data_IF_668884319701
#
_entry.id   IF_668884319701
#
_cell.length_a   1.000
_cell.length_b   1.000
_cell.length_c   1.000
_cell.angle_alpha   90.00
_cell.angle_beta   90.00
_cell.angle_gamma   90.00
#
_symmetry.space_group_name_H-M   'P 1'
#
loop_
_entity.id
_entity.type
_entity.pdbx_description
1 polymer ?
#
# COMPACT_ATOMS: atom_id res chain seq x y z
N UNK A 1 6.53 -10.10 -5.83
CA UNK A 1 4.54 -9.34 -6.56
C UNK A 1 5.33 -8.47 -7.28
N UNK A 2 3.87 -8.28 -8.52
CA UNK A 2 4.55 -7.36 -9.70
C UNK A 2 3.06 -6.65 -10.00
N UNK A 3 3.25 -4.88 -10.14
CA UNK A 3 2.03 -3.83 -9.92
C UNK A 3 2.17 -3.23 -11.24
N UNK A 4 1.54 -2.08 -11.42
CA UNK A 4 1.67 -0.98 -11.83
C UNK A 4 2.25 -0.12 -11.25
N UNK A 5 3.26 0.45 -11.59
CA UNK A 5 3.80 1.31 -10.59
C UNK A 5 3.45 2.83 -10.36
N UNK A 6 4.69 3.38 -10.99
CA UNK A 6 4.62 5.37 -11.06
C UNK A 6 3.73 5.49 -12.13
N UNK A 7 3.02 4.89 -13.23
CA UNK A 7 1.67 4.81 -13.71
C UNK A 7 0.81 5.76 -12.89
N UNK A 8 0.60 5.55 -11.49
CA UNK A 8 -0.29 5.87 -10.23
C UNK A 8 -0.54 7.26 -10.78
N UNK A 9 1.15 7.89 -10.55
CA UNK A 9 0.55 9.63 -11.19
C UNK A 9 1.48 10.07 -11.73
N UNK A 10 1.27 9.25 -13.35
CA UNK A 10 2.29 9.44 -14.18
C UNK A 10 1.12 10.05 -15.05
N UNK A 11 0.25 8.89 -15.19
CA UNK A 11 -1.25 9.34 -16.15
C UNK A 11 -2.65 9.14 -15.36
N UNK A 12 -2.43 8.48 -14.33
CA UNK A 12 -3.49 7.47 -14.04
C UNK A 12 -4.52 8.55 -13.28
N UNK A 13 -3.43 9.11 -12.34
CA UNK A 13 -4.00 10.54 -11.66
C UNK A 13 -5.11 11.73 -11.74
N UNK A 14 -4.44 11.78 -13.51
CA UNK A 14 -5.66 12.48 -13.94
C UNK A 14 -7.07 11.91 -14.60
N UNK A 15 -7.43 10.19 -13.69
CA UNK A 15 -8.45 9.92 -14.02
C UNK A 15 -9.85 10.79 -13.59
N UNK A 16 -10.69 10.77 -14.01
CA UNK A 16 -11.81 11.58 -13.94
C UNK A 16 -13.50 10.75 -12.93
N UNK A 17 -12.85 9.63 -13.21
CA UNK A 17 -13.57 8.53 -12.81
C UNK A 17 -14.77 8.02 -14.43
N UNK A 18 -14.63 8.77 -15.62
CA UNK A 18 -15.14 8.41 -16.48
C UNK A 18 -14.88 6.94 -17.20
N UNK A 19 -15.16 5.97 -17.67
CA UNK A 19 -15.05 4.30 -17.98
C UNK A 19 -14.33 4.16 -19.31
N UNK A 20 -14.99 5.52 -20.34
CA UNK A 20 -14.34 6.31 -21.10
C UNK A 20 -13.19 6.58 -21.58
N UNK A 21 -12.82 7.22 -20.72
CA UNK A 21 -11.59 7.99 -20.53
C UNK A 21 -10.05 6.83 -21.19
N UNK A 22 -9.67 7.90 -21.39
CA UNK A 22 -8.15 7.10 -21.99
C UNK A 22 -7.42 5.96 -20.68
N UNK A 23 -7.15 6.70 -20.01
CA UNK A 23 -6.58 6.48 -18.72
C UNK A 23 -7.24 5.56 -18.32
N UNK A 24 -8.58 5.24 -17.42
CA UNK A 24 -9.31 3.88 -17.80
C UNK A 24 -8.90 2.87 -18.17
N UNK A 25 -9.33 3.07 -19.79
CA UNK A 25 -9.21 1.96 -20.79
C UNK A 25 -7.66 1.45 -20.57
N UNK A 26 -6.61 2.67 -20.81
CA UNK A 26 -5.76 1.82 -20.52
C UNK A 26 -5.09 0.89 -19.42
N UNK A 27 -5.81 1.25 -18.38
CA UNK A 27 -5.43 1.01 -16.93
C UNK A 27 -5.91 -0.53 -17.15
N UNK A 28 -7.08 -1.23 -17.87
CA UNK A 28 -7.69 -1.96 -17.95
C UNK A 28 -7.03 -3.18 -19.23
N UNK A 29 -6.49 -2.10 -20.00
CA UNK A 29 -5.70 -2.88 -21.32
C UNK A 29 -4.48 -3.48 -20.54
N UNK A 30 -3.70 -2.55 -19.42
CA UNK A 30 -2.74 -3.63 -19.05
C UNK A 30 -2.44 -4.50 -18.39
N UNK A 31 -4.10 -4.58 -17.56
CA UNK A 31 -4.46 -5.73 -16.77
C UNK A 31 -4.89 -6.67 -17.17
N UNK A 32 -5.66 -6.84 -18.65
CA UNK A 32 -5.79 -7.98 -19.64
C UNK A 32 -4.60 -8.42 -19.93
N UNK A 33 -3.59 -7.40 -20.54
CA UNK A 33 -2.19 -8.22 -21.13
C UNK A 33 -1.54 -8.57 -20.08
N UNK A 34 -1.31 -8.18 -18.80
CA UNK A 34 -0.68 -9.18 -17.41
C UNK A 34 -1.02 -10.43 -17.15
N UNK A 35 -2.62 -9.96 -17.16
CA UNK A 35 -3.30 -11.26 -16.52
C UNK A 35 -2.85 -12.58 -17.40
N UNK A 36 -3.31 -12.47 -18.79
CA UNK A 36 -3.18 -13.37 -20.29
C UNK A 36 -1.25 -13.62 -20.35
N UNK A 37 -0.32 -12.64 -20.35
CA UNK A 37 1.03 -13.32 -19.78
C UNK A 37 1.39 -14.30 -19.03
N UNK A 38 1.16 -13.67 -17.46
CA UNK A 38 1.09 -14.71 -16.34
C UNK A 38 0.31 -15.94 -15.66
N UNK A 39 -0.48 -16.40 -17.11
CA UNK A 39 -1.50 -17.21 -16.43
C UNK A 39 -1.10 -18.59 -16.19
N UNK A 40 -0.66 -19.17 -16.48
CA UNK A 40 0.22 -20.10 -16.26
C UNK A 40 1.48 -20.21 -15.10
N UNK A 41 1.64 -18.85 -14.58
CA UNK A 41 3.15 -18.64 -13.51
C UNK A 41 2.69 -19.25 -13.19
N UNK A 42 3.73 -19.58 -11.82
CA UNK A 42 3.32 -20.18 -10.67
C UNK A 42 2.43 -19.22 -9.34
N UNK A 43 1.74 -19.87 -8.47
CA UNK A 43 1.06 -18.97 -7.91
C UNK A 43 1.66 -18.57 -6.42
N UNK A 44 3.11 -17.93 -6.53
CA UNK A 44 4.15 -17.96 -5.91
C UNK A 44 3.99 -16.15 -6.33
N UNK A 45 3.94 -15.80 -7.61
CA UNK A 45 3.77 -14.66 -8.43
C UNK A 45 2.43 -14.24 -7.74
N UNK A 46 2.72 -13.04 -7.19
CA UNK A 46 1.24 -12.10 -6.83
C UNK A 46 0.94 -11.03 -7.72
N UNK A 47 -0.24 -10.47 -7.56
CA UNK A 47 -0.45 -9.27 -8.60
C UNK A 47 -1.14 -8.20 -7.52
N UNK A 48 -0.11 -7.05 -7.22
CA UNK A 48 -0.95 -5.80 -6.67
C UNK A 48 -1.52 -4.59 -7.67
N UNK A 49 -2.50 -4.37 -7.61
CA UNK A 49 -3.71 -3.71 -8.59
C UNK A 49 -3.02 -2.28 -9.12
N UNK A 50 -2.50 -1.65 -8.20
CA UNK A 50 -1.91 -0.53 -8.39
C UNK A 50 -0.98 -0.03 -7.34
N UNK A 51 0.29 0.99 -7.90
CA UNK A 51 1.27 1.48 -6.61
C UNK A 51 0.18 2.64 -5.98
N UNK A 52 0.22 3.24 -5.15
CA UNK A 52 0.00 4.21 -4.01
C UNK A 52 -0.71 5.27 -5.12
N UNK A 53 -2.09 4.54 -5.56
CA UNK A 53 -3.02 5.17 -6.29
C UNK A 53 -3.86 6.62 -5.42
N UNK A 54 -3.57 7.61 -6.51
CA UNK A 54 -3.82 9.07 -6.30
C UNK A 54 -4.93 9.46 -6.99
N UNK A 55 -5.49 10.69 -6.87
CA UNK A 55 -5.96 11.52 -8.09
C UNK A 55 -6.18 12.79 -8.08
N UNK A 56 -6.11 13.50 -8.93
CA UNK A 56 -6.30 14.68 -8.89
C UNK A 56 -7.21 15.67 -9.20
N UNK A 57 -8.22 14.78 -10.30
CA UNK A 57 -9.62 15.80 -10.62
C UNK A 57 -10.76 15.42 -9.61
N UNK A 58 -11.03 16.93 -9.20
CA UNK A 58 -12.08 16.85 -8.23
C UNK A 58 -13.32 16.62 -9.29
N UNK A 59 -14.26 16.01 -8.27
CA UNK A 59 -15.75 15.64 -8.77
C UNK A 59 -16.64 15.28 -7.88
N UNK A 60 -17.92 14.64 -8.46
CA UNK A 60 -18.80 13.57 -7.50
C UNK A 60 -17.94 12.78 -6.92
N UNK A 61 -17.52 11.95 -7.83
CA UNK A 61 -16.53 10.54 -7.85
C UNK A 61 -15.58 10.92 -6.60
N UNK A 62 -15.31 10.65 -5.64
CA UNK A 62 -14.20 10.65 -4.69
C UNK A 62 -13.33 9.95 -5.08
N UNK A 63 -11.84 10.13 -4.72
CA UNK A 63 -10.82 9.78 -4.54
C UNK A 63 -10.66 8.30 -4.18
N UNK A 64 -11.24 7.68 -3.04
CA UNK A 64 -11.67 6.33 -2.57
C UNK A 64 -12.70 5.42 -3.69
N UNK A 65 -13.56 6.36 -3.90
CA UNK A 65 -14.59 5.76 -4.90
C UNK A 65 -13.53 5.02 -5.87
N UNK A 66 -12.95 5.99 -7.08
CA UNK A 66 -11.84 5.44 -8.24
C UNK A 66 -11.37 4.80 -7.75
N UNK A 67 -10.00 4.24 -6.54
CA UNK A 67 -9.53 3.73 -5.96
C UNK A 67 -10.04 2.10 -5.99
N UNK A 68 -11.36 1.99 -5.39
CA UNK A 68 -12.55 0.96 -5.36
C UNK A 68 -12.84 0.54 -7.00
N UNK A 69 -13.09 1.55 -7.49
CA UNK A 69 -13.42 0.83 -9.26
C UNK A 69 -11.89 0.84 -9.65
N UNK A 70 -11.12 1.03 -9.81
CA UNK A 70 -9.55 0.33 -10.23
C UNK A 70 -9.53 -0.90 -9.86
N UNK A 71 -9.56 -0.84 -8.56
CA UNK A 71 -9.53 -2.43 -7.41
C UNK A 71 -10.26 -3.04 -8.05
N UNK A 72 -11.71 -3.16 -8.19
CA UNK A 72 -12.36 -3.73 -8.77
C UNK A 72 -12.50 -4.62 -10.58
N UNK A 73 -12.36 -3.14 -11.15
CA UNK A 73 -11.93 -3.45 -12.74
C UNK A 73 -11.12 -4.61 -12.66
N UNK A 74 -9.52 -4.29 -12.26
CA UNK A 74 -7.97 -5.12 -12.23
C UNK A 74 -8.69 -6.51 -11.58
N UNK A 75 -9.57 -6.70 -10.74
CA UNK A 75 -9.73 -8.08 -9.73
C UNK A 75 -10.80 -9.08 -10.61
N UNK A 76 -11.70 -8.10 -11.51
CA UNK A 76 -12.26 -8.90 -12.51
C UNK A 76 -11.72 -9.28 -13.67
N UNK A 77 -11.09 -8.65 -13.98
CA UNK A 77 -9.97 -9.16 -15.21
C UNK A 77 -9.05 -9.79 -15.02
N UNK A 78 -8.36 -10.03 -14.30
CA UNK A 78 -7.34 -10.97 -13.07
C UNK A 78 -8.21 -12.15 -13.23
N UNK A 79 -9.11 -12.38 -12.31
CA UNK A 79 -10.54 -13.51 -12.11
C UNK A 79 -10.95 -14.14 -13.63
N UNK A 80 -10.98 -13.09 -14.26
CA UNK A 80 -11.76 -13.61 -15.74
C UNK A 80 -10.74 -14.58 -16.60
N UNK A 81 -9.48 -14.17 -16.43
CA UNK A 81 -8.39 -14.85 -17.44
C UNK A 81 -8.40 -16.46 -17.37
N UNK A 82 -8.74 -17.18 -15.90
CA UNK A 82 -8.27 -18.02 -15.74
C UNK A 82 -7.22 -18.80 -15.61
N UNK A 83 -7.06 -20.31 -15.60
CA UNK A 83 -5.51 -20.81 -15.40
C UNK A 83 -5.32 -20.61 -14.10
N UNK A 84 -3.88 -20.10 -13.39
CA UNK A 84 -3.13 -19.94 -11.86
C UNK A 84 -3.90 -18.83 -11.62
N UNK A 85 -4.78 -17.91 -12.79
CA UNK A 85 -4.87 -16.20 -12.12
C UNK A 85 -6.77 -16.36 -11.22
N UNK A 86 -7.19 -17.41 -11.61
CA UNK A 86 -8.26 -18.48 -11.12
C UNK A 86 -8.15 -18.34 -9.17
N UNK A 87 -6.98 -18.40 -8.53
CA UNK A 87 -6.59 -18.55 -7.60
C UNK A 87 -5.36 -17.79 -7.35
N UNK A 88 -4.72 -16.82 -8.00
CA UNK A 88 -3.64 -15.95 -7.45
C UNK A 88 -3.91 -15.22 -6.62
N UNK A 89 -3.01 -14.81 -5.64
CA UNK A 89 -3.34 -13.90 -4.80
C UNK A 89 -3.03 -12.63 -5.32
N UNK A 90 -4.37 -11.60 -5.19
CA UNK A 90 -4.38 -10.40 -5.43
C UNK A 90 -4.20 -9.46 -4.52
N UNK A 91 -3.26 -8.26 -4.16
CA UNK A 91 -2.71 -7.23 -3.27
C UNK A 91 -3.68 -6.23 -4.05
N UNK A 92 -4.68 -5.58 -2.70
CA UNK A 92 -5.26 -4.90 -2.80
C UNK A 92 -4.79 -3.21 -1.97
N UNK A 93 -4.30 -1.87 -2.65
CA UNK A 93 -3.59 -1.17 -1.66
C UNK A 93 -5.07 -0.42 -1.36
N UNK A 94 -4.58 0.26 -0.15
CA UNK A 94 -5.44 1.22 0.06
C UNK A 94 -5.47 2.90 -0.70
N UNK A 95 -6.19 3.85 -0.49
CA UNK A 95 -5.50 5.07 -1.07
C UNK A 95 -4.76 5.64 -0.28
N UNK A 96 -3.80 5.77 -1.44
CA UNK A 96 -2.37 6.53 -1.82
C UNK A 96 -1.56 5.15 -0.87
N UNK A 97 -1.84 4.38 -1.04
CA UNK A 97 -0.99 3.04 0.44
C UNK A 97 -1.46 3.66 1.67
N UNK A 98 -1.72 4.66 2.40
CA UNK A 98 -2.17 5.26 3.59
C UNK A 98 -2.76 4.45 4.17
N UNK A 99 -2.09 3.72 5.78
CA UNK A 99 -2.58 3.38 6.43
C UNK A 99 -3.84 3.87 7.12
N UNK A 100 -4.19 5.21 7.36
CA UNK A 100 -6.03 5.51 7.57
C UNK A 100 -6.70 5.61 6.94
N UNK A 101 -6.44 4.87 5.82
CA UNK A 101 -7.24 4.79 4.65
C UNK A 101 -7.90 3.09 4.84
N UNK A 102 -7.50 2.01 6.09
CA UNK A 102 -7.17 0.76 6.16
C UNK A 102 -8.46 -0.20 5.56
N UNK A 103 -9.80 0.92 7.14
CA UNK A 103 -10.99 0.39 7.12
C UNK A 103 -11.83 0.67 5.70
N UNK A 104 -11.82 1.60 4.86
CA UNK A 104 -12.85 1.71 3.45
C UNK A 104 -11.78 0.02 2.45
N UNK A 105 -11.07 -0.03 2.79
CA UNK A 105 -10.33 -1.55 1.91
C UNK A 105 -10.47 -2.64 2.65
N UNK A 106 -10.70 -2.93 4.04
CA UNK A 106 -10.98 -3.93 4.69
C UNK A 106 -12.34 -4.21 4.48
N UNK A 107 -13.22 -3.29 4.19
CA UNK A 107 -15.15 -3.32 3.95
C UNK A 107 -14.77 -3.64 2.25
N UNK A 108 -14.08 -3.02 1.57
CA UNK A 108 -14.59 -3.64 0.08
C UNK A 108 -13.60 -5.25 -0.28
N UNK A 109 -12.93 -5.93 0.90
CA UNK A 109 -11.76 -6.93 0.56
C UNK A 109 -13.14 -7.86 0.80
N UNK A 110 -13.51 -7.49 2.27
CA UNK A 110 -14.69 -8.54 2.80
C UNK A 110 -16.21 -8.86 1.95
N UNK A 111 -16.27 -7.74 0.97
CA UNK A 111 -17.54 -7.56 -0.07
C UNK A 111 -17.11 -8.31 -1.14
N UNK A 112 -15.48 -8.79 -1.36
CA UNK A 112 -15.21 -9.49 -2.87
C UNK A 112 -15.67 -10.75 -2.68
N UNK A 113 -15.69 -11.13 -0.98
CA UNK A 113 -15.85 -12.55 -0.53
C UNK A 113 -14.78 -13.92 -1.22
N UNK A 114 -13.73 -13.27 -1.10
CA UNK A 114 -12.48 -14.08 -2.14
C UNK A 114 -11.17 -14.09 -1.52
N UNK A 115 -11.23 -15.35 -0.67
CA UNK A 115 -9.46 -16.32 0.39
C UNK A 115 -8.63 -15.34 -0.57
N UNK A 116 -8.29 -15.09 -1.48
CA UNK A 116 -7.07 -15.17 -2.22
C UNK A 116 -6.70 -13.49 -2.69
N UNK A 117 -7.48 -12.70 -1.79
CA UNK A 117 -6.85 -11.21 -1.88
C UNK A 117 -6.83 -10.66 -0.65
N UNK A 118 -5.28 -10.06 -0.72
CA UNK A 118 -5.10 -9.11 0.48
C UNK A 118 -4.71 -7.93 0.81
N UNK A 119 -4.91 -7.45 1.52
CA UNK A 119 -4.40 -5.68 1.65
C UNK A 119 -3.22 -5.38 0.97
N UNK A 120 -2.90 -4.09 0.98
CA UNK A 120 -1.37 -3.28 0.81
C UNK A 120 -1.40 -2.32 1.58
N UNK A 121 -0.14 -1.67 2.34
CA UNK A 121 -0.09 -0.26 2.96
C UNK A 121 1.22 0.18 2.74
N UNK A 122 1.31 0.97 2.88
CA UNK A 122 3.33 1.73 2.69
C UNK A 122 3.18 2.42 3.89
N UNK A 123 4.52 2.29 4.51
CA UNK A 123 5.04 3.20 5.82
C UNK A 123 6.28 3.30 6.02
N UNK A 124 6.54 4.64 5.45
CA UNK A 124 7.52 5.41 6.13
C UNK A 124 7.78 5.99 7.17
N UNK A 125 7.41 5.82 8.36
CA UNK A 125 7.59 6.55 9.57
C UNK A 125 7.36 8.09 9.81
N UNK A 126 6.86 8.50 11.01
CA UNK A 126 6.89 9.87 11.16
C UNK A 126 7.90 11.17 10.39
N UNK A 127 6.69 11.81 9.61
CA UNK A 127 7.67 12.40 8.30
C UNK A 127 8.97 13.29 8.90
N UNK A 128 8.73 13.85 10.03
CA UNK A 128 10.31 15.18 10.34
C UNK A 128 11.39 13.80 10.52
N UNK A 129 11.06 12.70 11.51
CA UNK A 129 11.91 11.82 11.47
C UNK A 129 12.69 11.36 10.80
N UNK A 130 11.43 10.78 9.71
CA UNK A 130 12.13 9.83 8.06
C UNK A 130 12.59 10.26 7.13
N UNK A 131 12.58 11.90 7.11
CA UNK A 131 12.70 12.96 5.91
C UNK A 131 13.72 14.08 6.60
N UNK A 132 14.57 13.36 8.10
CA UNK A 132 15.53 14.19 8.60
C UNK A 132 15.15 15.74 8.87
N UNK A 133 14.08 16.35 9.18
CA UNK A 133 13.66 17.21 9.57
C UNK A 133 13.71 18.35 10.66
N UNK A 134 15.13 18.28 11.39
CA UNK A 134 15.82 18.65 12.53
C UNK A 134 15.08 17.36 13.38
N UNK A 135 14.03 16.06 13.72
CA UNK A 135 13.43 15.46 14.35
C UNK A 135 15.12 14.12 13.92
N UNK A 136 15.49 13.58 14.58
CA UNK A 136 16.78 12.99 14.09
C UNK A 136 16.51 11.56 15.51
N UNK A 137 16.13 11.61 16.54
CA UNK A 137 16.07 10.36 17.26
C UNK A 137 14.41 9.77 16.82
N UNK A 138 14.28 8.15 16.92
CA UNK A 138 13.44 7.70 17.06
C UNK A 138 12.50 7.45 17.91
N UNK A 139 13.00 7.73 19.31
CA UNK A 139 12.58 7.98 20.31
C UNK A 139 12.58 9.96 21.16
N UNK A 140 12.83 10.45 20.17
CA UNK A 140 12.71 11.61 20.14
C UNK A 140 11.34 12.12 20.21
N UNK A 141 11.07 12.98 21.86
CA UNK A 141 9.76 14.23 21.76
C UNK A 141 9.79 15.01 20.73
N UNK A 142 8.69 14.75 19.38
CA UNK A 142 8.61 15.96 18.29
C UNK A 142 8.00 17.54 18.99
N UNK A 143 7.44 17.48 19.88
CA UNK A 143 6.10 18.26 19.77
C UNK A 143 7.03 19.63 21.52
N UNK A 144 7.62 18.31 21.92
CA UNK A 144 7.99 18.86 23.48
C UNK A 144 6.96 18.64 24.72
N UNK A 145 6.07 18.22 24.44
CA UNK A 145 4.98 17.69 25.53
C UNK A 145 4.91 16.70 26.01
N UNK A 146 5.98 15.65 25.76
CA UNK A 146 6.24 14.38 26.13
C UNK A 146 5.26 13.38 25.74
N UNK A 147 4.62 13.43 24.62
CA UNK A 147 3.56 12.71 24.25
C UNK A 147 4.09 11.99 22.78
N UNK A 148 4.45 12.38 22.51
CA UNK A 148 4.71 11.80 20.85
C UNK A 148 5.88 12.37 20.40
N UNK A 149 6.23 10.67 19.99
CA UNK A 149 7.51 10.21 19.11
C UNK A 149 7.58 9.33 18.08
N UNK A 150 8.26 9.53 17.03
CA UNK A 150 8.23 8.50 15.83
C UNK A 150 7.91 7.03 16.10
N UNK A 151 8.43 6.84 17.35
CA UNK A 151 7.72 5.18 17.89
C UNK A 151 6.58 4.91 18.43
N UNK A 152 6.19 6.09 19.00
CA UNK A 152 4.35 5.74 18.58
C UNK A 152 3.27 6.16 17.31
N UNK A 153 4.34 7.06 16.59
CA UNK A 153 3.54 6.91 15.50
C UNK A 153 3.58 5.39 15.01
N UNK A 154 4.89 4.61 14.95
CA UNK A 154 5.02 3.54 14.61
C UNK A 154 3.63 2.83 15.22
N UNK A 155 3.37 2.23 16.84
CA UNK A 155 2.32 2.04 17.72
C UNK A 155 1.37 2.00 16.60
N UNK A 156 0.99 3.26 16.42
CA UNK A 156 -0.50 3.64 16.22
C UNK A 156 -0.73 3.15 15.31
N UNK A 157 0.33 3.03 13.57
CA UNK A 157 0.06 2.58 12.06
C UNK A 157 -0.15 1.51 12.41
N UNK A 158 0.29 0.51 13.14
CA UNK A 158 0.84 -0.69 13.23
C UNK A 158 -0.78 -1.31 13.77
N UNK A 159 -1.32 -0.44 14.62
CA UNK A 159 -2.47 -0.89 15.44
C UNK A 159 -3.63 -0.73 14.15
N UNK A 160 -3.28 0.63 14.12
CA UNK A 160 -4.60 1.00 12.47
C UNK A 160 -4.92 -0.24 11.94
N UNK A 161 -3.45 -1.04 11.29
CA UNK A 161 -3.83 -1.78 10.29
C UNK A 161 -4.32 -3.37 11.41
N UNK A 162 -3.71 -3.84 11.94
CA UNK A 162 -4.17 -4.84 12.62
C UNK A 162 -5.24 -4.44 12.63
N UNK A 163 -5.91 -3.52 13.47
CA UNK A 163 -7.27 -3.47 13.48
C UNK A 163 -8.43 -3.79 12.52
N UNK A 164 -8.02 -3.06 11.27
CA UNK A 164 -8.54 -3.05 9.86
C UNK A 164 -8.77 -4.73 9.06
N UNK A 165 -7.57 -5.52 9.10
CA UNK A 165 -7.03 -6.47 8.51
C UNK A 165 -6.67 -7.76 9.99
N UNK A 166 -5.66 -7.47 10.17
CA UNK A 166 -4.85 -8.86 10.64
C UNK A 166 -6.31 -9.80 11.83
N UNK A 167 -7.09 -8.74 12.67
CA UNK A 167 -8.23 -8.98 13.30
C UNK A 167 -9.56 -9.45 12.73
N UNK A 168 -9.23 -8.73 11.60
CA UNK A 168 -10.72 -9.64 10.81
C UNK A 168 -10.33 -10.52 9.74
N UNK A 169 -8.98 -11.52 9.80
CA UNK A 169 -8.58 -12.56 9.54
C UNK A 169 -8.10 -11.65 7.94
N UNK A 170 -8.41 -10.67 7.50
CA UNK A 170 -7.83 -10.27 6.24
C UNK A 170 -6.04 -10.47 6.11
N UNK A 171 -4.97 -10.92 5.05
CA UNK A 171 -4.12 -10.67 4.79
C UNK A 171 -3.67 -9.44 4.62
N UNK A 172 -2.06 -8.87 5.58
CA UNK A 172 -1.91 -7.83 4.76
C UNK A 172 -0.28 -7.92 4.59
N UNK A 173 0.30 -6.90 3.62
CA UNK A 173 1.69 -6.62 3.42
C UNK A 173 1.80 -4.88 3.39
N UNK A 174 2.69 -4.69 4.43
CA UNK A 174 3.51 -3.39 4.14
C UNK A 174 4.61 -3.33 3.04
N UNK A 175 4.21 -3.25 1.62
CA UNK A 175 4.47 -3.42 0.43
C UNK A 175 5.74 -2.67 0.67
N UNK A 176 5.84 -1.35 0.77
CA UNK A 176 6.96 -0.92 1.12
C UNK A 176 7.23 0.05 2.56
N UNK A 177 8.51 -0.05 3.22
CA UNK A 177 8.58 0.70 4.57
C UNK A 177 10.42 1.26 3.94
N UNK A 178 10.52 2.33 4.89
CA UNK A 178 11.65 2.46 4.66
C UNK A 178 12.01 4.34 5.49
N UNK A 179 12.55 4.99 4.80
CA UNK A 179 12.55 6.40 5.75
C UNK A 179 13.31 7.30 4.19
N UNK A 180 11.89 8.32 4.29
CA UNK A 180 11.89 9.23 3.38
C UNK A 180 13.24 10.05 2.81
N UNK A 181 13.95 10.30 4.03
CA UNK A 181 15.00 10.91 3.83
C UNK A 181 16.47 9.90 2.71
N UNK A 182 15.96 8.79 2.68
CA UNK A 182 16.80 8.03 1.45
C UNK A 182 16.80 8.38 -0.07
N UNK A 183 15.42 9.35 0.00
CA UNK A 183 15.31 9.66 -1.76
C UNK A 183 16.07 10.85 -1.91
N UNK A 184 16.82 11.37 -0.72
CA UNK A 184 17.61 12.66 -0.78
C UNK A 184 18.80 12.36 -1.00
N UNK A 185 19.39 11.36 -0.67
CA UNK A 185 20.87 10.36 -0.05
C UNK A 185 21.16 9.36 0.08
N UNK A 186 22.32 8.48 0.19
CA UNK A 186 22.66 7.38 0.71
C UNK A 186 23.05 6.86 2.57
N UNK A 187 22.58 8.45 3.15
CA UNK A 187 22.28 8.96 4.19
C UNK A 187 21.18 9.75 4.78
N UNK A 188 20.18 9.20 5.88
CA UNK A 188 19.35 10.29 6.05
C UNK A 188 18.94 10.55 7.29
N UNK A 189 19.60 9.28 8.57
CA UNK A 189 19.36 10.09 9.72
C UNK A 189 20.93 8.73 10.46
N UNK A 190 20.56 9.46 11.90
CA UNK A 190 22.25 8.49 12.47
C UNK A 190 22.24 7.10 12.29
N UNK A 191 22.97 6.08 12.15
CA UNK A 191 22.90 4.85 11.55
C UNK A 191 22.37 4.13 12.99
N UNK A 192 22.27 4.70 14.74
CA UNK A 192 21.93 3.77 15.65
C UNK A 192 20.72 4.32 15.75
N UNK A 193 19.70 5.36 15.11
CA UNK A 193 18.51 5.57 15.29
C UNK A 193 17.57 4.98 13.67
N UNK A 194 18.34 4.49 12.96
CA UNK A 194 17.46 4.21 12.17
C UNK A 194 17.94 2.40 12.56
N UNK A 195 18.86 2.05 12.51
CA UNK A 195 18.54 0.25 13.40
C UNK A 195 17.65 0.15 14.62
N UNK A 196 17.38 1.30 15.37
CA UNK A 196 16.64 0.72 16.02
C UNK A 196 14.90 0.97 15.56
N UNK A 197 14.65 2.23 14.74
CA UNK A 197 13.26 1.86 13.90
C UNK A 197 13.51 0.39 12.97
N UNK A 198 14.23 0.27 12.21
CA UNK A 198 14.23 -1.41 11.65
C UNK A 198 13.87 -1.95 12.76
N UNK A 199 14.30 -2.41 13.72
CA UNK A 199 14.50 -3.28 14.46
C UNK A 199 13.38 -3.71 15.10
N UNK A 200 12.65 -2.42 15.36
CA UNK A 200 11.03 -2.14 16.13
C UNK A 200 10.11 -2.54 15.22
N UNK A 201 10.25 -1.62 14.10
CA UNK A 201 9.31 -2.17 12.68
C UNK A 201 8.98 -3.56 12.68
N UNK A 202 10.68 -4.56 12.39
CA UNK A 202 10.12 -6.09 12.70
C UNK A 202 9.57 -6.29 14.44
N UNK A 203 9.71 -5.84 15.56
CA UNK A 203 9.55 -6.40 16.41
C UNK A 203 7.68 -6.44 16.29
N UNK A 204 6.89 -4.96 15.93
CA UNK A 204 5.69 -4.87 15.52
C UNK A 204 5.03 -5.72 14.67
N UNK A 205 5.96 -6.08 13.19
CA UNK A 205 5.16 -6.72 12.31
C UNK A 205 5.10 -8.21 12.63
N UNK A 206 6.30 -9.09 13.15
CA UNK A 206 6.08 -10.23 13.98
C UNK A 206 4.59 -10.06 14.76
N UNK A 207 4.77 -9.66 15.74
CA UNK A 207 3.31 -8.98 16.69
C UNK A 207 2.23 -9.06 16.25
N UNK A 208 1.96 -8.46 15.22
CA UNK A 208 0.67 -8.19 14.97
C UNK A 208 0.51 -9.18 13.44
N UNK A 209 1.51 -9.84 13.21
CA UNK A 209 1.25 -10.85 11.89
C UNK A 209 1.67 -10.18 10.73
N UNK A 210 2.10 -9.38 10.55
CA UNK A 210 1.71 -8.65 8.95
C UNK A 210 3.35 -8.36 8.33
N UNK A 211 2.98 -8.77 7.13
CA UNK A 211 4.57 -9.12 6.22
C UNK A 211 5.05 -7.59 5.96
N UNK A 212 6.43 -7.68 5.77
CA UNK A 212 7.35 -6.53 5.30
C UNK A 212 7.64 -6.54 4.07
N UNK A 213 7.85 -5.56 3.46
CA UNK A 213 8.41 -5.33 2.46
C UNK A 213 9.57 -4.45 1.71
N UNK A 214 10.88 -4.37 2.00
CA UNK A 214 11.72 -3.23 2.69
C UNK A 214 12.00 -2.55 0.83
N UNK A 215 12.26 -0.85 0.62
CA UNK A 215 11.83 -0.92 -0.19
C UNK A 215 13.72 -0.39 -0.58
N UNK A 216 14.34 -0.75 -1.23
CA UNK A 216 15.65 -0.52 -1.93
C UNK A 216 15.73 -0.81 -3.84
#
# INVERSE_FOLDING_TARGET
>A
MINIHHDSWIWLSSWDGNKSSVQYVRFTQMWDQLAKAFKDYPLQVCFETINEPQFNASGSITAQNKTDMINQAAYNIIRASGGSNAKRMIVLPTLNTNHDNSTPLADFITKLNDPNVIATVHYYSEWVFSANLGKTGFDEDLWGNGDYSPRDAANKAFDTISNAFTAKKIGVVIGEYGLLGYDSGTECNQPGEELKYYEYMSYLARQKKICLMFWD
#
